data_IF_789690599188
#
_entry.id   IF_789690599188
#
_cell.length_a   1.000
_cell.length_b   1.000
_cell.length_c   1.000
_cell.angle_alpha   90.00
_cell.angle_beta   90.00
_cell.angle_gamma   90.00
#
_symmetry.space_group_name_H-M   'P 1'
#
loop_
_entity.id
_entity.type
_entity.pdbx_description
1 polymer ?
#
# COMPACT_ATOMS: atom_id res chain seq x y z
N UNK A 1 14.88 -44.06 -4.89
CA UNK A 1 13.79 -43.28 -4.51
C UNK A 1 13.74 -41.44 -5.08
N UNK A 2 13.53 -40.86 -5.96
CA UNK A 2 13.57 -39.16 -6.29
C UNK A 2 12.36 -38.68 -5.41
N UNK A 3 13.06 -37.95 -4.82
CA UNK A 3 12.34 -37.09 -3.66
C UNK A 3 11.81 -35.97 -5.06
N UNK A 4 10.48 -35.75 -4.37
CA UNK A 4 9.62 -35.17 -5.56
C UNK A 4 9.84 -33.52 -4.90
N UNK A 5 10.26 -32.90 -6.28
CA UNK A 5 10.41 -31.21 -6.16
C UNK A 5 9.67 -30.52 -5.90
N UNK A 6 9.33 -30.11 -4.76
CA UNK A 6 8.48 -29.02 -4.43
C UNK A 6 8.35 -27.49 -4.97
N UNK A 7 7.97 -27.39 -5.78
CA UNK A 7 8.11 -26.05 -6.77
C UNK A 7 7.16 -25.24 -5.38
N UNK A 8 7.86 -24.63 -5.02
CA UNK A 8 7.94 -23.20 -3.93
C UNK A 8 7.33 -22.07 -4.68
N UNK A 9 5.90 -21.60 -4.34
CA UNK A 9 5.45 -20.34 -5.29
C UNK A 9 6.65 -19.62 -4.73
N UNK A 10 7.46 -18.53 -6.40
CA UNK A 10 8.23 -17.60 -6.16
C UNK A 10 6.84 -16.62 -6.26
N UNK A 11 7.42 -15.46 -5.13
CA UNK A 11 6.77 -14.27 -4.99
C UNK A 11 7.39 -13.12 -6.28
N UNK A 12 6.87 -12.96 -7.31
CA UNK A 12 7.47 -11.77 -8.10
C UNK A 12 7.81 -10.72 -7.60
N UNK A 13 9.17 -10.02 -7.98
CA UNK A 13 9.53 -8.85 -7.37
C UNK A 13 8.44 -7.58 -7.63
N UNK A 14 8.26 -6.94 -6.74
CA UNK A 14 7.32 -5.65 -6.37
C UNK A 14 8.50 -4.64 -5.95
N UNK A 15 7.81 -3.43 -6.14
CA UNK A 15 8.42 -2.32 -5.81
C UNK A 15 8.46 -2.22 -4.35
N UNK A 16 9.34 -1.68 -4.05
CA UNK A 16 9.95 -1.16 -2.27
C UNK A 16 8.89 -0.19 -1.76
N UNK A 17 8.13 0.90 -2.98
CA UNK A 17 7.25 1.93 -2.30
C UNK A 17 6.09 1.23 -2.06
N UNK A 18 5.80 0.05 -2.51
CA UNK A 18 4.68 -0.99 -2.00
C UNK A 18 4.53 -1.35 -0.36
N UNK A 19 5.55 -1.47 -0.27
CA UNK A 19 5.63 -1.74 1.42
C UNK A 19 6.03 -0.92 2.17
N UNK A 20 5.68 0.49 1.73
CA UNK A 20 6.03 2.25 2.06
C UNK A 20 5.02 2.03 3.82
N UNK A 21 5.30 2.07 5.06
CA UNK A 21 4.26 2.64 6.17
C UNK A 21 4.67 4.02 6.02
N UNK A 22 3.05 4.44 5.54
CA UNK A 22 2.38 5.74 5.86
C UNK A 22 1.98 5.66 7.14
N UNK A 23 2.84 6.71 7.75
CA UNK A 23 1.94 7.46 9.30
C UNK A 23 0.59 8.12 9.41
N UNK A 24 -0.30 7.17 10.09
CA UNK A 24 -1.61 8.29 10.52
C UNK A 24 -0.83 9.41 11.39
N UNK A 25 -1.79 10.32 10.44
CA UNK A 25 -1.70 11.58 11.36
C UNK A 25 -2.43 11.26 12.51
N UNK A 26 -2.06 12.27 13.44
CA UNK A 26 -2.46 12.12 15.19
C UNK A 26 -3.94 12.98 15.63
N UNK A 27 -4.69 12.50 15.87
CA UNK A 27 -6.33 13.39 16.41
C UNK A 27 -5.60 14.51 16.14
N UNK A 28 -6.83 15.42 15.71
CA UNK A 28 -6.61 16.95 16.30
C UNK A 28 -6.40 17.10 17.63
N UNK A 29 -5.47 18.64 17.38
CA UNK A 29 -5.30 19.30 18.77
C UNK A 29 -6.55 19.79 19.77
N UNK A 30 -7.74 19.96 19.20
CA UNK A 30 -8.61 20.38 19.60
C UNK A 30 -9.75 20.61 18.49
N UNK A 31 -11.16 20.57 18.96
CA UNK A 31 -12.08 20.82 17.95
C UNK A 31 -12.57 22.11 17.62
N UNK A 32 -11.34 23.06 17.53
CA UNK A 32 -11.47 24.01 16.99
C UNK A 32 -11.31 24.59 15.28
N UNK A 33 -12.23 25.53 14.83
CA UNK A 33 -12.06 25.44 13.30
C UNK A 33 -10.57 24.80 12.88
N UNK A 34 -9.55 25.75 13.07
CA UNK A 34 -8.23 25.68 12.55
C UNK A 34 -7.65 24.66 12.59
N UNK A 35 -7.67 24.04 13.92
CA UNK A 35 -7.09 22.48 14.18
C UNK A 35 -7.89 21.28 13.24
N UNK A 36 -8.95 21.67 13.10
CA UNK A 36 -10.14 20.85 12.11
C UNK A 36 -9.40 20.65 10.85
N UNK A 37 -9.20 21.79 10.18
CA UNK A 37 -8.44 22.12 8.78
C UNK A 37 -7.35 21.79 8.65
N UNK A 38 -6.57 22.19 9.61
CA UNK A 38 -4.79 21.75 9.57
C UNK A 38 -5.13 20.11 9.63
N UNK A 39 -5.68 19.27 10.32
CA UNK A 39 -5.89 18.10 10.19
C UNK A 39 -6.40 17.27 8.89
N UNK A 40 -7.50 18.08 8.84
CA UNK A 40 -8.11 17.71 7.22
C UNK A 40 -7.06 17.42 6.01
N UNK A 41 -6.44 18.81 5.76
CA UNK A 41 -5.24 18.67 4.72
C UNK A 41 -4.16 17.52 5.13
N UNK A 42 -3.65 16.91 6.25
CA UNK A 42 -2.87 16.34 7.21
C UNK A 42 -3.48 14.71 6.81
N UNK A 43 -4.68 14.93 6.73
CA UNK A 43 -5.50 13.45 6.75
C UNK A 43 -5.58 13.36 5.49
N UNK A 44 -6.05 14.08 4.74
CA UNK A 44 -6.18 13.56 3.06
C UNK A 44 -5.14 13.04 2.32
N UNK A 45 -3.75 13.85 2.77
CA UNK A 45 -2.39 13.57 2.23
C UNK A 45 -2.41 12.12 2.54
N UNK A 46 -2.51 11.88 3.95
CA UNK A 46 -2.20 10.22 3.73
C UNK A 46 -3.21 9.59 3.47
N UNK A 47 -4.68 9.85 2.71
CA UNK A 47 -5.37 8.88 2.16
C UNK A 47 -4.91 8.53 0.59
N UNK A 48 -4.43 9.60 0.19
CA UNK A 48 -3.31 9.43 -0.63
C UNK A 48 -2.27 9.20 -1.15
N UNK A 49 -1.83 8.60 -0.36
CA UNK A 49 -0.38 7.72 -0.24
C UNK A 49 -1.14 6.35 -0.21
N UNK A 50 -1.83 6.26 0.90
CA UNK A 50 -2.80 5.01 0.87
C UNK A 50 -3.21 4.39 -0.59
N UNK A 51 -4.23 5.14 -1.27
CA UNK A 51 -5.03 5.13 -2.10
C UNK A 51 -3.98 4.71 -3.31
N UNK A 52 -2.38 5.52 -3.72
CA UNK A 52 -2.27 5.00 -4.52
C UNK A 52 -1.19 3.43 -4.40
N UNK A 53 -0.69 3.40 -2.78
CA UNK A 53 -0.19 2.01 -2.59
C UNK A 53 -1.04 1.01 -3.09
N UNK A 54 -2.34 1.03 -2.81
CA UNK A 54 -3.43 0.30 -2.63
C UNK A 54 -3.77 -0.02 -4.63
N UNK A 55 -3.21 0.99 -5.13
CA UNK A 55 -3.32 0.99 -7.08
C UNK A 55 -2.53 0.22 -7.34
N UNK A 56 -0.87 0.46 -6.87
CA UNK A 56 0.09 -0.11 -6.76
C UNK A 56 0.35 -1.74 -7.10
N UNK A 57 -0.59 -1.95 -5.94
CA UNK A 57 -0.58 -3.33 -5.49
C UNK A 57 -1.66 -4.25 -6.44
N UNK A 58 -2.67 -3.49 -6.74
CA UNK A 58 -3.74 -4.07 -7.59
C UNK A 58 -3.13 -3.95 -9.27
N UNK A 59 -2.03 -2.88 -9.32
CA UNK A 59 -1.32 -2.93 -10.48
C UNK A 59 -0.84 -4.64 -10.89
N UNK A 60 0.65 -4.54 -9.84
CA UNK A 60 1.12 -5.77 -9.62
C UNK A 60 0.02 -7.15 -9.48
N UNK A 61 -0.10 -6.71 -9.17
CA UNK A 61 -1.42 -7.99 -9.30
C UNK A 61 -2.08 -8.37 -10.34
N UNK A 62 -2.46 -7.59 -10.71
CA UNK A 62 -2.68 -7.67 -12.76
C UNK A 62 -1.46 -8.31 -13.47
N UNK A 63 -0.65 -7.37 -13.49
CA UNK A 63 0.29 -7.39 -14.18
C UNK A 63 0.93 -9.30 -13.90
N UNK A 64 0.72 -9.42 -12.97
CA UNK A 64 1.32 -11.11 -12.95
C UNK A 64 0.27 -12.03 -13.50
N UNK A 65 -0.97 -11.27 -13.39
CA UNK A 65 -2.00 -12.64 -14.08
C UNK A 65 -2.39 -12.41 -15.41
N UNK A 66 -1.73 -11.23 -15.87
CA UNK A 66 -1.74 -11.34 -17.65
C UNK A 66 -0.25 -12.11 -17.98
N UNK A 67 0.54 -12.40 -16.94
CA UNK A 67 2.28 -13.13 -16.88
C UNK A 67 1.90 -14.60 -17.45
N UNK A 68 1.21 -14.91 -16.49
CA UNK A 68 1.01 -16.40 -16.75
C UNK A 68 0.10 -17.33 -17.53
N UNK A 69 -0.50 -15.90 -18.74
CA UNK A 69 -1.49 -16.53 -19.62
C UNK A 69 0.27 -16.63 -20.89
#
# INVERSE_FOLDING_TARGET
>A
MATPLIRQPEIPPVSTELLANHERPERPASGSPQHLLDHAVRYGGYCQKLQAQVSGWQAWYRQQQGSLK
#
